data_IF_301903001696
#
_entry.id   IF_301903001696
#
_cell.length_a   1.000
_cell.length_b   1.000
_cell.length_c   1.000
_cell.angle_alpha   90.00
_cell.angle_beta   90.00
_cell.angle_gamma   90.00
#
_symmetry.space_group_name_H-M   'P 1'
#
loop_
_entity.id
_entity.type
_entity.pdbx_description
1 polymer ?
#
# COMPACT_ATOMS: atom_id res chain seq x y z
N UNK A 1 0.56 0.12 -36.70
CA UNK A 1 -0.20 0.66 -35.74
C UNK A 1 -0.31 -0.92 -35.40
N UNK A 2 -0.14 -1.47 -34.45
CA UNK A 2 -0.43 -2.65 -33.66
C UNK A 2 -1.43 -2.19 -32.49
N UNK A 3 -2.50 -2.83 -32.79
CA UNK A 3 -3.63 -2.21 -31.72
C UNK A 3 -3.56 -3.61 -30.47
N UNK A 4 -3.45 -3.11 -29.48
CA UNK A 4 -3.50 -3.83 -28.00
C UNK A 4 -4.78 -4.61 -27.55
N UNK A 5 -4.89 -6.03 -28.06
CA UNK A 5 -5.89 -6.31 -27.48
C UNK A 5 -6.00 -6.62 -25.91
N UNK A 6 -6.91 -5.42 -25.33
CA UNK A 6 -7.07 -5.88 -23.82
C UNK A 6 -8.25 -7.40 -23.57
N UNK A 7 -7.53 -8.65 -23.34
CA UNK A 7 -7.88 -9.38 -23.24
C UNK A 7 -8.82 -9.57 -21.61
N UNK A 8 -10.10 -9.18 -22.12
CA UNK A 8 -11.31 -9.56 -20.84
C UNK A 8 -10.82 -10.04 -19.89
N UNK A 9 -10.29 -10.48 -19.13
CA UNK A 9 -9.82 -11.84 -17.96
C UNK A 9 -11.13 -11.09 -17.38
N UNK A 10 -12.24 -11.89 -17.92
CA UNK A 10 -13.49 -11.89 -16.39
C UNK A 10 -13.20 -12.99 -15.39
N UNK A 11 -12.20 -12.49 -14.85
CA UNK A 11 -12.08 -12.97 -13.00
C UNK A 11 -13.43 -12.83 -12.13
N UNK A 12 -14.04 -13.77 -11.95
CA UNK A 12 -14.95 -13.97 -11.01
C UNK A 12 -14.99 -13.13 -9.96
N UNK A 13 -16.29 -11.69 -9.84
CA UNK A 13 -16.15 -11.05 -8.94
C UNK A 13 -16.38 -11.78 -8.11
N UNK A 14 -15.90 -12.50 -6.47
CA UNK A 14 -16.49 -12.84 -5.54
C UNK A 14 -17.04 -12.09 -4.70
N UNK A 15 -18.08 -11.95 -4.15
CA UNK A 15 -18.49 -11.27 -3.28
C UNK A 15 -17.88 -12.01 -2.23
N UNK A 16 -16.78 -11.66 -1.72
CA UNK A 16 -16.10 -12.38 -0.54
C UNK A 16 -16.54 -11.07 0.41
N UNK A 17 -16.53 -11.40 1.51
CA UNK A 17 -16.42 -10.50 2.94
C UNK A 17 -14.77 -9.80 2.62
N UNK A 18 -14.41 -9.25 1.96
CA UNK A 18 -13.15 -8.91 1.71
C UNK A 18 -12.56 -7.83 2.73
N UNK A 19 -12.51 -8.19 3.67
CA UNK A 19 -11.80 -7.02 4.77
C UNK A 19 -10.66 -6.47 4.21
N UNK A 20 -9.91 -6.92 3.09
CA UNK A 20 -8.89 -5.87 2.68
C UNK A 20 -8.69 -5.87 0.97
N UNK A 21 -8.02 -4.73 1.70
CA UNK A 21 -7.78 -4.35 -0.30
C UNK A 21 -6.63 -5.37 -1.69
N UNK A 22 -7.75 -5.68 -2.05
CA UNK A 22 -7.23 -7.14 -2.85
C UNK A 22 -5.80 -6.37 -3.72
N UNK A 23 -6.19 -5.48 -3.95
CA UNK A 23 -4.87 -5.09 -5.33
C UNK A 23 -4.15 -3.84 -4.64
N UNK A 24 -3.03 -3.52 -4.87
CA UNK A 24 -2.25 -2.15 -4.46
C UNK A 24 -0.81 -2.31 -5.62
N UNK A 25 -1.17 -0.85 -6.64
CA UNK A 25 -0.65 -0.82 -7.68
C UNK A 25 0.08 0.68 -7.87
N UNK A 26 1.20 0.73 -8.85
CA UNK A 26 1.97 1.87 -8.85
C UNK A 26 1.94 1.71 -10.41
N UNK A 27 2.82 3.27 -10.84
CA UNK A 27 3.14 3.54 -11.68
C UNK A 27 4.49 4.53 -11.90
N UNK A 28 5.46 4.30 -11.74
CA UNK A 28 6.28 5.59 -12.16
C UNK A 28 7.44 5.19 -13.64
N UNK A 29 7.17 6.19 -14.21
CA UNK A 29 8.23 6.54 -15.77
C UNK A 29 8.36 5.27 -16.20
N UNK A 30 6.97 4.47 -16.56
CA UNK A 30 6.69 3.71 -17.06
C UNK A 30 7.03 2.21 -16.60
N UNK A 31 7.34 2.12 -15.59
CA UNK A 31 7.44 1.21 -14.80
C UNK A 31 6.34 0.75 -13.78
N UNK A 32 5.76 -0.34 -14.17
CA UNK A 32 4.03 -0.84 -13.18
C UNK A 32 4.64 -1.48 -12.59
N UNK A 33 3.94 -1.43 -10.80
CA UNK A 33 4.27 -2.52 -10.05
C UNK A 33 3.10 -2.74 -9.27
N UNK A 34 3.29 -4.10 -8.63
CA UNK A 34 1.77 -4.67 -7.97
C UNK A 34 2.46 -5.54 -6.85
N UNK A 35 1.91 -6.01 -5.70
CA UNK A 35 2.07 -6.31 -4.84
C UNK A 35 0.82 -8.03 -5.41
N UNK A 36 1.98 -9.03 -5.02
CA UNK A 36 1.23 -10.33 -5.14
C UNK A 36 0.59 -10.62 -3.87
N UNK A 37 0.34 -11.84 -3.58
CA UNK A 37 -0.27 -12.68 -2.77
C UNK A 37 0.69 -13.67 -1.87
N UNK A 38 2.02 -13.70 -2.53
CA UNK A 38 3.17 -14.13 -1.77
C UNK A 38 4.33 -13.02 -0.90
N UNK A 39 3.68 -12.06 -1.03
CA UNK A 39 4.60 -10.91 -0.19
C UNK A 39 5.82 -10.45 -0.78
N UNK A 40 5.18 -10.50 -2.58
CA UNK A 40 5.90 -10.05 -3.51
C UNK A 40 5.56 -9.01 -4.03
N UNK A 41 6.96 -7.59 -4.42
CA UNK A 41 6.49 -6.57 -5.60
C UNK A 41 7.04 -6.99 -6.57
N UNK A 42 5.79 -7.40 -7.76
CA UNK A 42 6.73 -7.66 -9.07
C UNK A 42 6.33 -6.08 -9.70
N UNK A 43 7.23 -6.08 -10.33
CA UNK A 43 7.75 -4.94 -11.56
C UNK A 43 7.97 -5.24 -13.08
N UNK A 44 6.89 -4.34 -13.51
CA UNK A 44 7.68 -4.55 -15.16
C UNK A 44 7.89 -3.53 -15.99
N UNK A 45 9.04 -3.16 -16.00
CA UNK A 45 9.54 -2.09 -17.02
C UNK A 45 8.76 -1.87 -18.37
N UNK A 46 7.97 -1.36 -19.01
CA UNK A 46 7.21 -1.20 -20.39
C UNK A 46 8.72 -0.47 -21.05
N UNK A 47 9.56 0.17 -20.65
CA UNK A 47 10.05 0.54 -21.57
C UNK A 47 11.65 -0.18 -22.17
N UNK A 48 11.90 -0.72 -21.38
CA UNK A 48 12.87 -2.01 -21.40
C UNK A 48 12.56 -3.39 -21.66
N UNK A 49 11.08 -3.38 -21.25
CA UNK A 49 10.64 -4.70 -21.66
C UNK A 49 11.31 -5.92 -20.89
N UNK A 50 11.22 -5.66 -19.39
CA UNK A 50 11.49 -6.57 -18.48
C UNK A 50 10.48 -7.06 -17.03
N UNK A 51 10.60 -7.67 -16.70
CA UNK A 51 10.19 -8.18 -15.32
C UNK A 51 11.07 -8.34 -14.47
N UNK A 52 10.77 -8.24 -12.83
CA UNK A 52 11.59 -8.30 -11.95
C UNK A 52 10.58 -8.40 -10.97
N UNK A 53 11.15 -9.19 -9.54
CA UNK A 53 9.88 -9.36 -8.75
C UNK A 53 11.07 -9.18 -6.92
N UNK A 54 10.51 -8.43 -5.99
CA UNK A 54 11.63 -8.17 -4.77
C UNK A 54 10.28 -8.57 -3.58
N UNK A 55 11.28 -9.70 -2.79
CA UNK A 55 10.33 -10.09 -1.68
C UNK A 55 10.15 -9.05 -0.62
N UNK A 56 9.15 -8.48 -0.12
CA UNK A 56 9.54 -7.67 0.62
C UNK A 56 9.02 -8.60 2.13
N UNK A 57 9.78 -7.90 3.41
CA UNK A 57 9.80 -7.88 4.56
C UNK A 57 8.71 -7.47 5.17
N UNK A 58 7.38 -7.92 4.90
CA UNK A 58 6.46 -7.02 5.68
C UNK A 58 5.74 -8.05 6.32
N UNK A 59 4.75 -7.56 7.47
CA UNK A 59 3.57 -8.56 7.74
C UNK A 59 1.99 -8.08 7.25
N UNK A 60 1.61 -9.07 7.05
CA UNK A 60 0.20 -8.89 6.53
C UNK A 60 -0.31 -7.80 7.03
N UNK A 61 -1.77 -7.06 6.84
CA UNK A 61 -2.02 -6.45 5.59
C UNK A 61 -0.72 -5.32 4.67
N UNK A 62 -0.54 -5.87 3.48
CA UNK A 62 0.13 -4.74 2.76
C UNK A 62 -0.19 -4.08 1.22
N UNK A 63 0.24 -2.65 1.62
CA UNK A 63 -0.51 -1.64 0.78
C UNK A 63 0.59 -1.16 0.06
N UNK A 64 0.78 -1.01 -1.68
CA UNK A 64 1.55 -0.81 -2.04
C UNK A 64 1.22 0.91 -2.79
N UNK A 65 1.68 1.92 -3.05
CA UNK A 65 1.60 3.68 -3.50
C UNK A 65 2.38 4.39 -4.04
N UNK A 66 1.58 5.01 -4.37
CA UNK A 66 3.20 6.15 -4.96
C UNK A 66 2.83 7.17 -4.59
N UNK A 67 3.54 7.95 -4.05
CA UNK A 67 3.49 9.35 -3.34
C UNK A 67 4.59 10.43 -3.66
N UNK A 68 4.55 11.41 -4.04
CA UNK A 68 5.48 12.43 -4.37
C UNK A 68 6.86 12.23 -5.62
N UNK A 69 6.18 10.64 -6.67
CA UNK A 69 7.01 10.02 -7.20
C UNK A 69 7.66 8.75 -6.30
N UNK A 70 7.50 8.68 -5.77
CA UNK A 70 8.61 7.89 -4.53
C UNK A 70 7.66 6.52 -4.46
N UNK A 71 7.67 5.31 -4.96
CA UNK A 71 7.26 4.23 -4.49
C UNK A 71 7.28 3.85 -2.91
N UNK A 72 6.09 3.62 -2.44
CA UNK A 72 6.49 3.07 -1.21
C UNK A 72 5.08 2.06 -0.83
N UNK A 73 5.60 1.14 0.01
CA UNK A 73 4.69 0.02 1.00
C UNK A 73 4.91 0.10 2.15
N UNK A 74 3.60 -0.22 2.77
CA UNK A 74 3.12 -0.31 4.04
C UNK A 74 2.72 -1.47 4.71
N UNK A 75 2.84 -1.85 5.91
CA UNK A 75 2.21 -2.94 6.33
C UNK A 75 1.56 -2.48 7.90
N UNK A 76 0.60 -3.08 7.82
CA UNK A 76 -0.53 -2.38 9.02
C UNK A 76 -0.08 -3.96 9.77
N UNK A 77 -0.20 -3.71 11.17
CA UNK A 77 -0.28 -5.12 12.33
C UNK A 77 -0.31 -4.76 13.82
N UNK A 78 -1.70 -5.38 14.46
CA UNK A 78 -1.84 -4.87 15.38
C UNK A 78 -2.08 -3.63 16.02
N UNK A 79 -2.47 -2.84 15.07
CA UNK A 79 -2.59 -1.09 15.08
C UNK A 79 -1.12 -0.50 15.02
N UNK A 80 -0.30 -1.14 14.41
CA UNK A 80 1.19 -0.22 14.54
C UNK A 80 1.20 -0.01 12.52
N UNK A 81 1.74 0.73 12.17
CA UNK A 81 1.94 1.05 10.77
C UNK A 81 3.25 1.31 10.69
N UNK A 82 4.12 0.22 9.71
CA UNK A 82 5.46 0.42 9.25
C UNK A 82 5.21 0.64 7.48
N UNK A 83 6.25 1.83 6.91
CA UNK A 83 6.34 1.93 5.74
C UNK A 83 7.72 2.01 5.61
N UNK A 84 7.54 1.62 3.88
CA UNK A 84 9.03 1.83 3.61
C UNK A 84 8.65 2.54 2.12
N UNK A 85 9.82 3.31 1.76
CA UNK A 85 9.89 4.20 0.61
C UNK A 85 11.57 3.64 -0.10
N UNK A 86 10.88 3.32 -1.25
CA UNK A 86 12.19 3.04 -2.41
C UNK A 86 12.99 4.71 -2.39
N UNK A 87 14.50 4.13 -2.10
CA UNK A 87 15.31 5.30 -1.81
C UNK A 87 16.59 5.00 -3.56
N UNK A 88 16.58 4.07 -4.19
CA UNK A 88 17.03 3.96 -5.13
C UNK A 88 16.34 3.99 -6.37
N UNK A 89 17.01 4.17 -7.83
CA UNK A 89 16.24 4.10 -8.71
C UNK A 89 15.09 2.43 -9.30
N UNK A 90 13.97 2.73 -9.64
CA UNK A 90 13.07 1.55 -9.55
C UNK A 90 13.22 0.92 -10.26
N UNK A 91 14.16 1.29 -11.28
CA UNK A 91 14.96 0.47 -12.39
C UNK A 91 16.39 -0.85 -12.02
N UNK A 92 16.32 -0.50 -11.10
CA UNK A 92 17.37 -1.18 -10.08
C UNK A 92 17.03 -2.53 -9.50
N UNK A 93 17.58 -3.68 -9.99
CA UNK A 93 17.11 -5.45 -9.54
C UNK A 93 17.92 -5.29 -7.96
N UNK A 94 18.39 -4.42 -7.48
CA UNK A 94 19.13 -4.19 -6.08
C UNK A 94 18.39 -2.84 -5.04
N UNK A 95 17.16 -2.92 -5.82
CA UNK A 95 16.87 -2.28 -5.32
C UNK A 95 16.71 -1.93 -3.67
N UNK A 96 17.26 -0.33 -3.01
CA UNK A 96 16.85 -0.50 -1.56
C UNK A 96 16.05 0.27 -1.14
N UNK A 97 15.07 -0.15 0.05
CA UNK A 97 14.44 0.09 0.53
C UNK A 97 14.20 0.87 1.50
N UNK A 98 13.75 1.81 2.37
CA UNK A 98 14.29 2.53 3.52
C UNK A 98 13.09 2.52 4.35
N UNK A 99 12.97 2.33 5.40
CA UNK A 99 11.95 2.50 6.41
C UNK A 99 11.58 3.90 6.48
N UNK A 100 10.93 4.54 6.31
CA UNK A 100 11.03 6.15 6.81
C UNK A 100 9.87 6.34 7.72
N UNK A 101 8.77 5.57 8.42
CA UNK A 101 7.65 5.50 9.13
C UNK A 101 7.74 4.25 10.20
N UNK A 102 7.56 4.67 11.59
CA UNK A 102 6.98 3.27 12.18
C UNK A 102 6.00 4.43 13.37
N UNK A 103 4.73 3.76 13.10
CA UNK A 103 3.56 4.50 13.81
C UNK A 103 2.86 3.47 14.94
N UNK A 104 2.45 4.04 16.08
CA UNK A 104 1.85 3.16 16.53
C UNK A 104 0.07 3.81 16.25
N UNK A 105 -0.93 3.40 16.19
CA UNK A 105 -2.50 3.88 15.74
C UNK A 105 -2.83 3.63 17.03
N UNK A 106 -2.59 2.69 18.65
CA UNK A 106 -3.21 1.92 19.48
C UNK A 106 -3.97 3.42 20.19
N UNK A 107 -3.33 4.56 20.65
CA UNK A 107 -3.34 5.78 21.03
C UNK A 107 -4.35 6.25 20.39
N UNK A 108 -4.46 6.08 19.18
CA UNK A 108 -4.94 7.14 18.04
C UNK A 108 -6.28 6.30 18.13
N UNK A 109 -6.26 5.21 18.09
CA UNK A 109 -7.73 4.50 17.78
C UNK A 109 -7.91 4.48 19.13
N UNK A 110 -7.89 4.47 20.76
CA UNK A 110 -8.44 4.68 21.42
C UNK A 110 -9.29 5.34 21.50
N UNK A 111 -9.54 6.28 20.91
CA UNK A 111 -10.79 7.29 20.98
C UNK A 111 -11.92 6.94 19.98
N UNK A 112 -11.65 6.10 19.04
CA UNK A 112 -13.06 5.35 18.53
C UNK A 112 -13.34 3.77 18.90
N UNK A 113 -14.32 4.10 19.76
CA UNK A 113 -14.71 2.80 20.70
C UNK A 113 -15.16 1.74 19.75
N UNK A 114 -14.53 0.34 19.55
CA UNK A 114 -14.93 -0.62 19.29
C UNK A 114 -16.00 -1.05 20.03
N UNK A 115 -16.88 -0.74 19.28
CA UNK A 115 -18.37 -1.98 19.04
C UNK A 115 -17.97 -3.30 18.84
N UNK A 116 -16.87 -4.07 19.59
CA UNK A 116 -16.92 -5.39 19.53
C UNK A 116 -15.32 -5.40 18.93
N UNK A 117 -14.46 -6.60 19.21
CA UNK A 117 -12.99 -6.54 19.18
C UNK A 117 -12.95 -6.74 17.76
N UNK A 118 -11.41 -5.82 18.03
CA UNK A 118 -10.69 -5.47 16.31
C UNK A 118 -11.30 -4.07 15.96
N UNK A 119 -11.08 -3.16 15.95
CA UNK A 119 -11.00 -2.48 14.98
C UNK A 119 -9.77 -2.62 13.91
N UNK A 120 -10.32 -3.78 13.51
CA UNK A 120 -9.74 -3.86 12.15
C UNK A 120 -9.72 -2.71 10.96
N UNK A 121 -8.62 -2.04 11.00
CA UNK A 121 -8.01 -1.34 9.65
C UNK A 121 -8.43 -2.15 8.25
N UNK A 122 -9.29 -1.77 7.58
CA UNK A 122 -10.42 -2.75 6.74
C UNK A 122 -9.01 -2.56 5.39
N UNK A 123 -8.54 -1.31 5.11
CA UNK A 123 -7.60 -1.33 3.90
C UNK A 123 -7.04 0.68 4.41
N UNK A 124 -6.01 0.28 3.61
CA UNK A 124 -4.85 1.66 4.01
C UNK A 124 -4.15 1.78 2.11
N UNK A 125 -4.36 3.33 2.07
CA UNK A 125 -4.08 4.18 1.47
C UNK A 125 -3.05 5.08 1.43
N UNK A 126 -1.30 5.11 0.69
CA UNK A 126 -0.83 5.94 0.57
C UNK A 126 -1.24 7.70 0.37
N UNK A 127 -1.37 8.87 0.64
CA UNK A 127 -1.33 10.09 -0.06
C UNK A 127 -0.74 10.32 -1.09
N UNK A 128 -1.01 10.86 -2.43
CA UNK A 128 -0.42 10.89 -3.35
C UNK A 128 0.87 12.02 -3.27
N UNK A 129 1.04 12.40 -2.90
CA UNK A 129 1.78 13.65 -2.97
C UNK A 129 2.65 13.85 -1.62
N UNK A 130 1.97 13.10 -0.49
CA UNK A 130 2.72 13.31 0.70
C UNK A 130 2.30 12.12 1.52
N UNK A 131 4.00 11.31 1.79
CA UNK A 131 4.14 9.85 2.56
C UNK A 131 3.91 10.00 3.40
N UNK A 132 3.72 10.45 4.23
CA UNK A 132 3.42 10.42 6.10
C UNK A 132 1.83 10.63 6.04
N UNK A 133 1.13 10.88 5.03
CA UNK A 133 -0.18 10.79 5.25
C UNK A 133 -1.06 9.58 4.72
N UNK A 134 -1.55 8.67 5.55
CA UNK A 134 -2.22 8.01 5.21
C UNK A 134 -3.76 7.98 5.27
N UNK A 135 -4.55 7.76 4.21
CA UNK A 135 -5.76 7.26 4.78
C UNK A 135 -5.85 5.56 5.14
N UNK A 136 -6.99 5.00 6.37
CA UNK A 136 -7.33 4.06 6.63
C UNK A 136 -9.10 4.48 7.01
N UNK A 137 -9.43 2.83 6.40
CA UNK A 137 -10.53 2.62 6.28
C UNK A 137 -10.74 1.94 7.60
N UNK A 138 -11.53 2.51 8.38
CA UNK A 138 -11.70 1.98 10.15
C UNK A 138 -13.29 1.70 10.07
N UNK A 139 -14.15 0.57 10.48
CA UNK A 139 -15.40 0.52 10.66
C UNK A 139 -16.32 1.54 10.21
N UNK A 140 -15.96 1.17 8.45
CA UNK A 140 -16.73 2.31 7.09
C UNK A 140 -16.33 3.74 7.01
N UNK A 141 -15.92 4.29 8.42
CA UNK A 141 -14.82 5.53 8.51
C UNK A 141 -13.87 5.79 7.50
N UNK A 142 -13.66 6.78 6.43
CA UNK A 142 -12.40 6.97 6.29
C UNK A 142 -11.66 8.10 7.25
N UNK A 143 -10.24 7.83 7.92
CA UNK A 143 -9.19 8.84 8.42
C UNK A 143 -8.35 8.61 7.87
N UNK A 144 -8.00 10.62 8.06
CA UNK A 144 -6.56 10.28 7.46
C UNK A 144 -5.61 10.37 8.63
N UNK A 145 -4.27 9.89 8.57
CA UNK A 145 -3.22 9.67 9.47
C UNK A 145 -2.16 10.07 9.19
N UNK A 146 -1.40 11.05 10.02
CA UNK A 146 -0.38 12.16 9.77
C UNK A 146 0.35 10.94 10.61
N UNK A 147 1.57 10.31 9.61
CA UNK A 147 2.84 9.16 10.11
C UNK A 147 3.47 9.99 11.18
N UNK A 148 4.15 11.42 11.10
CA UNK A 148 4.66 12.44 11.91
C UNK A 148 4.36 12.35 12.69
N UNK A 149 3.27 12.65 13.12
CA UNK A 149 2.38 13.29 14.32
C UNK A 149 1.53 11.94 14.78
N UNK A 150 1.65 11.60 16.47
CA UNK A 150 0.84 11.08 17.09
C UNK A 150 -0.63 11.38 17.08
N UNK A 151 -1.18 12.24 15.89
CA UNK A 151 -2.51 12.59 16.39
C UNK A 151 -2.98 12.90 14.66
N UNK A 152 -3.60 11.98 14.53
CA UNK A 152 -4.75 11.83 13.18
C UNK A 152 -5.39 13.08 12.88
N UNK A 153 -6.04 13.70 11.84
CA UNK A 153 -7.19 14.60 11.05
C UNK A 153 -8.12 13.37 10.63
N UNK A 154 -9.46 13.99 11.18
CA UNK A 154 -10.54 14.01 10.27
C UNK A 154 -10.61 14.41 8.89
N UNK A 155 -11.07 13.90 8.13
CA UNK A 155 -11.21 14.46 6.31
C UNK A 155 -12.89 14.14 6.44
#
# INVERSE_FOLDING_TARGET
>A
MNTLHLYNLLIPLYKGFCFRKLASAGVIDGVFCWIDHEAQIIFYDSVNRRFWALRVNALEPWNLGVSGGVLCYASQYEGKITMWCLESNIRSPNAVWVRKYDANLIEALRNYPPSGLEAAVMCMDIHPANPHIVYLKINGTIVSYDLEKTYGKFV
#
